data_IF_345491859913
#
_entry.id   IF_345491859913
#
_cell.length_a   1.000
_cell.length_b   1.000
_cell.length_c   1.000
_cell.angle_alpha   90.00
_cell.angle_beta   90.00
_cell.angle_gamma   90.00
#
_symmetry.space_group_name_H-M   'P 1'
#
loop_
_entity.id
_entity.type
_entity.pdbx_description
1 polymer ?
#
# COMPACT_ATOMS: atom_id res chain seq x y z
N UNK A 1 -12.85 0.74 4.03
CA UNK A 1 -13.24 1.95 5.06
C UNK A 1 -11.93 3.28 4.59
N UNK A 2 -12.49 4.27 4.77
CA UNK A 2 -11.24 5.40 4.79
C UNK A 2 -10.86 5.82 5.72
N UNK A 3 -9.45 6.69 5.62
CA UNK A 3 -9.17 7.26 6.89
C UNK A 3 -8.18 8.58 6.31
N UNK A 4 -8.72 9.49 7.28
CA UNK A 4 -8.10 10.72 6.66
C UNK A 4 -7.01 11.36 8.04
N UNK A 5 -6.24 11.88 7.47
CA UNK A 5 -4.77 13.07 8.49
C UNK A 5 -5.28 13.92 7.51
N UNK A 6 -4.92 14.87 8.27
CA UNK A 6 -4.98 16.33 8.02
C UNK A 6 -3.86 17.42 9.07
N UNK A 7 -3.60 18.54 8.38
CA UNK A 7 -3.11 19.80 9.22
C UNK A 7 -3.82 20.95 8.56
N UNK A 8 -2.86 22.16 8.75
CA UNK A 8 -3.70 23.26 8.11
C UNK A 8 -3.82 23.94 7.35
N UNK A 9 -2.91 22.89 5.92
CA UNK A 9 -2.67 23.06 4.83
C UNK A 9 -3.88 21.83 4.18
N UNK A 10 -3.31 20.77 4.73
CA UNK A 10 -3.37 19.56 3.78
C UNK A 10 -4.55 18.58 4.35
N UNK A 11 -5.37 17.98 3.72
CA UNK A 11 -6.45 17.31 3.93
C UNK A 11 -6.25 16.00 2.88
N UNK A 12 -5.48 14.54 3.65
CA UNK A 12 -5.20 13.64 3.11
C UNK A 12 -5.93 12.01 3.36
N UNK A 13 -6.72 11.61 2.31
CA UNK A 13 -7.22 10.08 3.20
C UNK A 13 -6.84 8.97 2.12
N UNK A 14 -6.60 7.37 3.04
CA UNK A 14 -6.65 6.86 2.05
C UNK A 14 -7.28 5.47 2.56
N UNK A 15 -7.52 4.59 1.92
CA UNK A 15 -8.14 3.32 2.28
C UNK A 15 -7.28 2.04 2.74
N UNK A 16 -8.10 1.48 3.83
CA UNK A 16 -7.50 0.16 4.15
C UNK A 16 -7.07 -1.07 2.97
N UNK A 17 -8.29 -0.74 1.92
CA UNK A 17 -8.24 -1.82 0.77
C UNK A 17 -7.19 -1.43 -0.24
N UNK A 18 -6.02 -2.02 0.25
CA UNK A 18 -4.72 -1.73 -0.59
C UNK A 18 -3.72 -0.89 0.07
N UNK A 19 -3.98 -0.20 1.03
CA UNK A 19 -3.32 0.80 1.97
C UNK A 19 -3.35 2.44 0.89
N UNK A 20 -4.13 2.20 -0.34
CA UNK A 20 -4.05 3.09 -1.44
C UNK A 20 -4.10 4.53 -0.91
N UNK A 21 -3.75 5.62 -1.46
CA UNK A 21 -3.96 6.95 -1.16
C UNK A 21 -5.51 7.22 -2.44
N UNK A 22 -6.61 7.64 -1.75
CA UNK A 22 -8.06 8.29 -2.35
C UNK A 22 -7.34 9.43 -2.48
N UNK A 23 -6.85 10.74 -1.80
CA UNK A 23 -7.10 12.24 -1.91
C UNK A 23 -5.91 12.98 -1.21
N UNK A 24 -5.80 13.53 -1.87
CA UNK A 24 -4.61 14.89 -1.10
C UNK A 24 -5.58 16.12 -1.92
N UNK A 25 -5.84 17.07 -0.70
CA UNK A 25 -6.98 18.00 -1.07
C UNK A 25 -6.28 19.31 -0.44
N UNK A 26 -5.70 20.53 -1.44
CA UNK A 26 -5.50 21.81 -0.66
C UNK A 26 -6.61 22.32 -0.07
N UNK A 27 -6.39 22.62 1.51
CA UNK A 27 -8.03 22.72 2.40
C UNK A 27 -8.32 24.20 1.78
N UNK A 28 -7.31 25.28 1.46
CA UNK A 28 -7.19 26.69 1.26
C UNK A 28 -8.69 26.91 0.37
N UNK A 29 -8.57 25.98 -0.84
CA UNK A 29 -9.84 25.86 -2.18
C UNK A 29 -9.92 24.97 -2.64
N UNK A 30 -9.78 23.59 -1.61
CA UNK A 30 -10.69 22.58 -1.88
C UNK A 30 -9.82 21.73 -3.08
N UNK A 31 -8.72 22.36 -3.95
CA UNK A 31 -8.66 21.90 -4.99
C UNK A 31 -7.64 20.08 -4.49
N UNK A 32 -8.26 18.83 -5.67
CA UNK A 32 -8.00 17.78 -5.66
C UNK A 32 -6.60 17.62 -6.16
N UNK A 33 -5.63 17.01 -5.28
CA UNK A 33 -4.55 16.96 -6.57
C UNK A 33 -4.33 15.54 -7.08
N UNK A 34 -5.32 14.55 -6.58
CA UNK A 34 -5.19 12.94 -6.51
C UNK A 34 -6.25 12.73 -7.87
N UNK A 35 -5.70 11.19 -8.98
CA UNK A 35 -6.79 11.09 -9.99
C UNK A 35 -7.64 10.35 -8.65
N UNK A 36 -9.13 10.76 -9.32
CA UNK A 36 -10.17 10.29 -8.42
C UNK A 36 -10.87 9.03 -9.37
N UNK A 37 -10.43 8.31 -10.06
CA UNK A 37 -10.64 6.75 -10.35
C UNK A 37 -11.80 6.87 -11.47
N UNK A 38 -11.89 7.46 -12.66
CA UNK A 38 -12.93 7.63 -13.20
C UNK A 38 -12.78 6.42 -13.75
N UNK A 39 -13.93 5.34 -13.46
CA UNK A 39 -14.04 3.77 -14.03
C UNK A 39 -14.13 3.73 -15.59
N UNK A 40 -14.36 5.03 -16.24
CA UNK A 40 -14.64 5.17 -17.47
C UNK A 40 -13.26 5.02 -18.47
N UNK A 41 -12.13 5.33 -17.71
CA UNK A 41 -10.62 5.94 -17.94
C UNK A 41 -10.03 4.63 -16.92
N UNK A 42 -9.67 5.00 -15.63
CA UNK A 42 -8.89 3.97 -14.70
C UNK A 42 -9.84 4.16 -13.52
N UNK A 43 -9.86 3.36 -12.73
CA UNK A 43 -10.25 3.34 -11.70
C UNK A 43 -9.21 3.56 -10.39
N UNK A 44 -8.30 3.01 -10.52
CA UNK A 44 -7.19 2.67 -9.71
C UNK A 44 -6.51 4.04 -9.54
N UNK A 45 -5.98 4.42 -8.51
CA UNK A 45 -5.47 5.72 -7.53
C UNK A 45 -4.16 5.90 -7.91
N UNK A 46 -3.38 4.70 -6.50
CA UNK A 46 -2.13 5.20 -6.76
C UNK A 46 -2.05 3.64 -5.75
N UNK A 47 -2.21 2.81 -6.24
CA UNK A 47 -2.27 1.55 -5.75
C UNK A 47 -0.56 0.66 -5.64
N UNK A 48 -0.44 0.71 -4.36
CA UNK A 48 0.98 -0.08 -3.99
C UNK A 48 1.25 -1.21 -4.25
N UNK A 49 2.39 -1.41 -5.03
CA UNK A 49 2.75 -2.51 -5.41
C UNK A 49 3.49 -2.95 -4.86
N UNK A 50 3.08 -4.77 -4.31
CA UNK A 50 4.24 -5.49 -3.48
C UNK A 50 3.46 -7.10 -3.81
N UNK A 51 4.45 -8.10 -3.56
CA UNK A 51 5.67 -7.67 -3.47
C UNK A 51 6.73 -7.68 -5.29
N UNK A 52 5.99 -7.85 -6.16
CA UNK A 52 6.45 -7.49 -7.33
C UNK A 52 5.96 -5.90 -7.78
N UNK A 53 6.91 -5.25 -8.58
CA UNK A 53 6.18 -4.49 -10.07
C UNK A 53 6.26 -5.14 -11.25
N UNK A 54 5.11 -5.15 -11.94
CA UNK A 54 5.22 -5.60 -12.93
C UNK A 54 4.82 -7.00 -13.23
N UNK A 55 4.79 -8.17 -14.46
CA UNK A 55 4.52 -9.05 -14.46
C UNK A 55 5.45 -10.04 -15.04
N UNK A 56 5.33 -11.53 -14.11
CA UNK A 56 6.46 -12.46 -14.48
C UNK A 56 6.19 -13.10 -15.57
N UNK A 57 7.14 -13.79 -15.83
CA UNK A 57 6.74 -14.84 -17.07
C UNK A 57 5.89 -15.61 -16.71
N UNK A 58 5.15 -15.86 -17.40
CA UNK A 58 4.13 -16.94 -17.36
C UNK A 58 3.17 -16.65 -15.82
N UNK A 59 3.32 -15.53 -15.21
CA UNK A 59 3.14 -15.27 -14.47
C UNK A 59 3.28 -16.56 -12.76
N UNK A 60 4.66 -16.67 -13.39
CA UNK A 60 5.07 -17.81 -12.04
C UNK A 60 6.73 -17.42 -12.05
N UNK A 61 6.83 -18.13 -10.61
CA UNK A 61 8.66 -18.18 -10.64
C UNK A 61 8.78 -19.30 -9.44
N UNK A 62 10.09 -19.71 -9.43
CA UNK A 62 10.39 -21.12 -8.81
C UNK A 62 11.13 -20.69 -7.26
N UNK A 63 11.19 -21.16 -6.27
CA UNK A 63 12.22 -20.82 -5.56
C UNK A 63 12.32 -22.49 -4.64
N UNK A 64 13.37 -22.67 -3.73
CA UNK A 64 13.97 -23.59 -3.71
C UNK A 64 13.00 -25.13 -3.66
N UNK A 65 12.92 -25.20 -5.27
CA UNK A 65 12.44 -26.30 -5.98
C UNK A 65 10.92 -26.11 -5.85
N UNK A 66 10.24 -25.56 -5.61
CA UNK A 66 8.73 -25.33 -5.78
C UNK A 66 8.25 -23.79 -6.57
N UNK A 67 7.18 -23.92 -7.59
CA UNK A 67 6.75 -22.96 -8.29
C UNK A 67 5.63 -22.47 -7.78
N UNK A 68 5.56 -20.93 -8.03
CA UNK A 68 4.80 -19.70 -7.47
C UNK A 68 3.99 -18.96 -8.45
N UNK A 69 2.43 -19.02 -8.07
CA UNK A 69 2.41 -17.79 -8.91
C UNK A 69 2.13 -16.64 -8.35
N UNK A 70 2.53 -15.64 -9.17
CA UNK A 70 2.17 -14.22 -8.39
C UNK A 70 1.45 -13.43 -9.59
N UNK A 71 0.37 -13.02 -9.31
CA UNK A 71 -0.28 -11.70 -10.12
C UNK A 71 0.67 -10.37 -10.47
N UNK A 72 0.19 -10.10 -11.35
CA UNK A 72 0.42 -8.88 -12.09
C UNK A 72 0.87 -7.73 -10.86
N UNK A 73 1.83 -7.28 -10.55
CA UNK A 73 2.40 -6.24 -10.02
C UNK A 73 1.74 -6.62 -7.81
N UNK A 74 1.44 -8.04 -7.74
CA UNK A 74 1.66 -8.71 -6.71
C UNK A 74 0.10 -8.74 -6.09
N UNK A 75 0.29 -8.59 -4.58
CA UNK A 75 -1.22 -8.80 -4.16
C UNK A 75 -1.56 -7.74 -2.80
N UNK A 76 -0.55 -6.99 -2.58
CA UNK A 76 -0.75 -5.74 -1.74
C UNK A 76 -2.04 -5.01 -2.10
N UNK A 77 -1.89 -4.46 -3.69
CA UNK A 77 -2.89 -3.67 -3.89
C UNK A 77 -4.62 -4.08 -3.49
N UNK A 78 -4.71 -5.17 -3.81
CA UNK A 78 -5.85 -6.16 -3.48
C UNK A 78 -5.98 -6.86 -1.92
N UNK A 79 -4.81 -6.58 -1.13
CA UNK A 79 -4.95 -6.64 0.55
C UNK A 79 -5.97 -5.74 1.01
N UNK A 80 -6.43 -6.12 2.28
CA UNK A 80 -7.27 -5.27 3.48
C UNK A 80 -6.14 -5.48 4.51
N UNK A 81 -5.27 -3.70 4.84
CA UNK A 81 -4.36 -3.69 5.67
C UNK A 81 -5.05 -3.17 7.02
N UNK A 82 -4.42 -3.35 8.29
CA UNK A 82 -5.37 -2.84 9.05
C UNK A 82 -4.20 -1.38 9.85
N UNK A 83 -5.16 -0.85 10.30
CA UNK A 83 -4.46 0.03 10.93
C UNK A 83 -3.31 -0.30 12.24
N UNK A 84 -2.23 0.18 12.06
CA UNK A 84 -1.56 -0.18 13.21
C UNK A 84 -1.32 1.38 13.79
N UNK A 85 -1.15 2.15 13.49
CA UNK A 85 -0.95 3.76 14.42
C UNK A 85 -1.86 4.99 13.67
N UNK A 86 -2.60 5.48 14.28
CA UNK A 86 -3.12 6.81 13.42
C UNK A 86 -2.77 8.25 14.54
N UNK A 87 -2.89 9.37 14.08
CA UNK A 87 -2.40 10.48 14.61
C UNK A 87 -3.34 11.60 14.01
N UNK A 88 -3.33 12.67 14.50
CA UNK A 88 -3.98 13.81 13.57
C UNK A 88 -3.79 13.88 12.27
N UNK A 89 -1.74 14.01 12.20
CA UNK A 89 -1.31 14.36 11.05
C UNK A 89 -0.59 12.93 10.25
N UNK A 90 -0.76 11.79 11.02
CA UNK A 90 -0.11 10.33 10.55
C UNK A 90 -1.14 9.44 10.73
N UNK A 91 -0.76 8.62 9.35
CA UNK A 91 -1.63 7.04 9.96
C UNK A 91 -0.74 6.14 9.34
N UNK A 92 -0.64 4.69 9.96
CA UNK A 92 0.25 3.65 9.77
C UNK A 92 -0.43 2.44 8.89
N UNK A 93 -0.34 1.79 7.59
CA UNK A 93 -1.19 0.61 7.24
C UNK A 93 -0.18 -0.41 7.72
N UNK A 94 -0.69 -1.61 8.21
CA UNK A 94 0.16 -2.93 8.11
C UNK A 94 -0.68 -3.95 7.49
N UNK A 95 0.12 -4.76 6.96
CA UNK A 95 0.15 -5.85 6.28
C UNK A 95 1.09 -6.64 6.57
N UNK A 96 0.66 -7.67 7.32
CA UNK A 96 1.16 -9.27 7.30
C UNK A 96 1.17 -10.25 6.86
N UNK A 97 2.10 -11.16 6.66
CA UNK A 97 2.08 -12.43 6.12
C UNK A 97 0.82 -13.20 6.91
N UNK A 98 -0.04 -14.28 5.61
CA UNK A 98 -1.17 -15.09 6.06
C UNK A 98 -0.54 -16.55 5.48
N UNK A 99 -1.39 -17.02 5.70
CA UNK A 99 -1.79 -18.42 5.15
C UNK A 99 -2.39 -18.11 3.51
N UNK A 100 -2.69 -17.15 3.35
CA UNK A 100 -3.25 -16.97 1.45
C UNK A 100 -1.96 -16.37 0.95
N UNK A 101 -0.92 -15.17 2.07
CA UNK A 101 -0.05 -14.34 0.96
C UNK A 101 1.00 -15.83 0.75
N UNK A 102 1.72 -16.76 1.56
CA UNK A 102 2.07 -17.78 1.52
C UNK A 102 1.98 -19.01 0.64
N UNK A 103 0.73 -18.66 0.08
CA UNK A 103 0.42 -19.82 -1.30
C UNK A 103 1.38 -18.51 -2.36
N UNK A 104 1.55 -17.87 -2.71
CA UNK A 104 2.18 -17.06 -3.52
C UNK A 104 3.55 -16.45 -3.23
N UNK A 105 3.43 -16.24 -1.94
CA UNK A 105 4.92 -15.57 -1.44
C UNK A 105 4.90 -16.14 0.00
N UNK A 106 6.05 -17.23 -0.11
CA UNK A 106 6.69 -17.83 1.32
C UNK A 106 7.12 -17.37 2.05
N UNK A 107 7.29 -16.78 2.58
CA UNK A 107 8.02 -15.58 3.20
C UNK A 107 7.36 -14.99 4.58
N UNK A 108 7.80 -15.26 5.60
CA UNK A 108 6.75 -14.07 6.62
C UNK A 108 7.29 -12.98 6.39
N UNK A 109 6.54 -11.93 6.76
CA UNK A 109 7.02 -9.90 6.71
C UNK A 109 5.90 -9.36 7.43
N UNK A 110 6.42 -8.35 7.22
CA UNK A 110 5.27 -6.83 7.66
C UNK A 110 5.45 -5.92 7.37
N UNK A 111 4.70 -5.87 6.00
CA UNK A 111 4.57 -4.13 5.06
C UNK A 111 4.23 -3.05 5.97
N UNK A 112 4.52 -2.11 5.97
CA UNK A 112 4.13 -1.00 6.52
C UNK A 112 4.20 0.16 5.72
N UNK A 113 2.96 0.90 5.56
CA UNK A 113 2.53 2.21 4.62
C UNK A 113 2.32 3.40 5.52
N UNK A 114 3.15 4.03 5.91
CA UNK A 114 3.20 5.29 6.72
C UNK A 114 2.53 6.58 5.85
N UNK A 115 1.72 6.93 5.92
CA UNK A 115 1.03 8.48 5.50
C UNK A 115 1.25 9.42 6.57
N UNK A 116 1.56 10.86 6.29
CA UNK A 116 1.83 12.16 6.92
C UNK A 116 1.76 13.13 6.13
N UNK A 117 1.29 14.24 6.64
CA UNK A 117 1.06 15.78 6.19
C UNK A 117 2.13 16.66 6.67
N UNK A 118 3.64 17.43 6.42
CA UNK A 118 4.06 18.25 7.04
C UNK A 118 3.99 19.76 6.23
N UNK A 119 3.54 20.35 6.57
CA UNK A 119 3.29 21.71 6.02
C UNK A 119 2.48 21.95 4.63
N UNK A 120 2.91 21.76 3.72
CA UNK A 120 1.91 21.68 2.10
C UNK A 120 2.67 20.33 1.72
N UNK A 121 3.51 19.46 2.24
CA UNK A 121 3.83 18.08 1.71
C UNK A 121 3.26 16.83 2.58
N UNK A 122 2.61 16.07 1.25
CA UNK A 122 2.35 14.64 2.10
C UNK A 122 3.25 13.63 1.88
N UNK A 123 3.65 13.17 2.21
CA UNK A 123 5.17 12.29 3.00
C UNK A 123 4.31 10.85 2.98
N UNK A 124 4.66 9.80 2.23
CA UNK A 124 4.48 8.80 1.79
C UNK A 124 6.03 7.81 2.54
N UNK A 125 5.71 6.93 3.32
CA UNK A 125 7.13 6.06 3.68
C UNK A 125 6.51 4.78 3.75
N UNK A 126 7.68 3.63 3.45
CA UNK A 126 7.27 2.45 3.19
C UNK A 126 8.51 1.97 4.30
N UNK A 127 7.71 0.61 4.87
CA UNK A 127 8.76 0.23 5.64
C UNK A 127 8.68 -1.78 5.56
N UNK A 128 9.32 -2.41 4.82
CA UNK A 128 9.44 -4.38 4.90
C UNK A 128 10.40 -4.29 6.06
N UNK A 129 9.75 -5.51 6.97
CA UNK A 129 10.43 -6.04 7.72
C UNK A 129 10.41 -7.60 7.11
N UNK A 130 11.48 -8.19 7.36
CA UNK A 130 11.51 -9.59 7.46
C UNK A 130 12.64 -10.14 8.28
N UNK A 131 12.42 -11.56 8.30
CA UNK A 131 13.10 -12.18 9.35
C UNK A 131 14.49 -12.81 8.97
N UNK A 132 15.39 -12.14 9.73
CA UNK A 132 16.71 -11.91 9.50
C UNK A 132 17.67 -13.30 9.44
N UNK A 133 17.10 -14.24 10.30
CA UNK A 133 17.53 -15.68 10.29
C UNK A 133 17.34 -16.38 9.61
N UNK A 134 16.80 -16.05 8.07
CA UNK A 134 16.92 -16.55 7.23
C UNK A 134 17.97 -16.44 6.00
N UNK A 135 18.42 -14.33 6.46
CA UNK A 135 19.73 -14.29 5.78
C UNK A 135 21.04 -14.86 5.56
N UNK A 136 21.21 -15.91 6.50
CA UNK A 136 22.59 -16.48 6.55
C UNK A 136 22.64 -17.76 5.63
#
# INVERSE_FOLDING_TARGET
MIYTIENEFLRVSAEDDGAQLSSVELKENGKEFLWQGDPSVWYGRAPVLFPIIGQLLDGKYRYNGREYEMPKHGFARHSVFAIKEQSEDSMTFSLASSDETRKCYPFEFELLIKYSVSGHTPVSYTHLTLPTSDLV
#
